data_IF_111501498043
#
_entry.id   IF_111501498043
#
_cell.length_a   1.000
_cell.length_b   1.000
_cell.length_c   1.000
_cell.angle_alpha   90.00
_cell.angle_beta   90.00
_cell.angle_gamma   90.00
#
_symmetry.space_group_name_H-M   'P 1'
#
loop_
_entity.id
_entity.type
_entity.pdbx_description
1 polymer ?
#
# COMPACT_ATOMS: atom_id res chain seq x y z
N UNK A 1 -13.96 47.57 5.34
CA UNK A 1 -14.62 47.36 6.91
C UNK A 1 -14.84 46.40 7.45
N UNK A 2 -13.85 45.41 7.15
CA UNK A 2 -13.93 44.11 7.98
C UNK A 2 -12.67 43.75 7.84
N UNK A 3 -12.11 43.46 8.99
CA UNK A 3 -10.68 42.59 9.47
C UNK A 3 -10.72 41.70 10.01
N UNK A 4 -10.37 40.40 9.56
CA UNK A 4 -10.42 39.35 9.96
C UNK A 4 -8.86 38.96 9.69
N UNK A 5 -8.42 37.97 10.76
CA UNK A 5 -7.01 37.86 11.13
C UNK A 5 -6.11 37.12 10.42
N UNK A 6 -5.32 37.03 9.68
CA UNK A 6 -4.27 36.01 9.18
C UNK A 6 -3.51 35.11 10.81
N UNK A 7 -3.91 33.62 10.93
CA UNK A 7 -3.14 33.31 11.78
C UNK A 7 -2.45 32.16 10.86
N UNK A 8 -0.91 32.88 11.41
CA UNK A 8 0.63 32.46 10.95
C UNK A 8 0.45 30.51 11.67
N UNK A 9 0.65 29.62 10.85
CA UNK A 9 1.09 28.40 11.49
C UNK A 9 2.80 28.66 11.71
N UNK A 10 3.23 28.17 12.67
CA UNK A 10 4.59 28.16 12.53
C UNK A 10 4.84 26.43 13.32
N UNK A 11 5.35 25.71 12.30
CA UNK A 11 5.52 24.29 12.55
C UNK A 11 7.13 23.98 13.56
N UNK A 12 6.90 23.57 14.69
CA UNK A 12 8.02 23.42 15.29
C UNK A 12 8.26 21.81 15.17
N UNK A 13 9.51 21.04 15.26
CA UNK A 13 9.49 19.99 15.22
C UNK A 13 9.24 19.28 16.65
N UNK A 14 8.56 17.97 16.73
CA UNK A 14 8.46 17.34 17.98
C UNK A 14 9.23 15.91 17.46
N UNK A 15 10.54 16.05 18.49
CA UNK A 15 11.22 14.89 18.74
C UNK A 15 11.00 14.92 20.44
N UNK A 16 10.35 14.17 20.89
CA UNK A 16 10.45 13.40 22.44
C UNK A 16 9.96 12.37 23.09
N UNK A 17 10.51 11.11 23.08
CA UNK A 17 10.24 10.17 23.60
C UNK A 17 8.91 10.39 24.48
N UNK A 18 7.79 9.39 24.79
CA UNK A 18 6.92 9.16 25.61
C UNK A 18 7.14 8.00 25.96
N UNK A 19 8.32 7.31 26.91
CA UNK A 19 7.89 6.47 27.67
C UNK A 19 6.63 6.37 28.51
N UNK A 20 5.30 6.06 28.27
CA UNK A 20 4.44 5.56 29.19
C UNK A 20 4.30 4.93 30.38
N UNK A 21 4.80 6.08 31.89
CA UNK A 21 5.12 5.11 32.91
C UNK A 21 3.47 4.79 33.35
N UNK A 22 3.78 3.28 33.83
CA UNK A 22 2.30 2.80 34.35
C UNK A 22 1.99 3.58 35.70
N UNK A 23 0.83 4.29 35.51
CA UNK A 23 0.30 5.14 36.47
C UNK A 23 -0.26 4.53 37.85
N UNK A 24 0.55 4.30 38.94
CA UNK A 24 0.12 3.79 40.18
C UNK A 24 -1.08 4.29 40.34
N UNK A 25 -2.39 3.80 40.87
CA UNK A 25 -3.70 4.11 41.29
C UNK A 25 -3.42 4.35 43.23
N UNK A 26 -3.85 5.75 43.40
CA UNK A 26 -4.67 6.04 44.52
C UNK A 26 -4.27 6.70 45.97
N UNK A 27 -3.79 7.91 45.80
CA UNK A 27 -3.12 8.87 47.06
C UNK A 27 -4.70 9.39 47.42
N UNK A 28 -5.02 9.22 48.62
CA UNK A 28 -6.01 9.78 49.30
C UNK A 28 -5.07 10.64 50.97
N UNK A 29 -6.03 12.04 51.27
CA UNK A 29 -5.63 12.96 51.61
C UNK A 29 -5.34 12.77 53.57
N UNK A 30 -4.29 12.23 53.97
CA UNK A 30 -3.64 12.41 55.47
C UNK A 30 -4.33 13.53 56.20
N UNK A 31 -4.71 13.51 57.19
CA UNK A 31 -5.84 14.53 58.34
C UNK A 31 -4.75 14.08 59.66
N UNK A 32 -4.39 14.64 59.72
CA UNK A 32 -3.23 14.86 61.60
C UNK A 32 -3.83 14.71 62.53
N UNK A 33 -4.02 13.55 63.76
CA UNK A 33 -4.10 12.99 65.03
C UNK A 33 -3.07 12.67 65.94
N UNK A 34 -2.01 13.22 66.25
CA UNK A 34 -1.26 12.25 67.09
C UNK A 34 -1.79 12.31 68.54
N UNK A 35 -0.88 10.92 69.88
CA UNK A 35 -1.12 9.67 69.83
C UNK A 35 -1.80 9.74 71.09
N UNK A 36 -2.40 8.35 70.89
CA UNK A 36 -2.70 7.61 72.69
C UNK A 36 -1.77 6.12 72.02
N UNK A 37 -0.84 5.53 73.35
CA UNK A 37 -0.47 4.57 73.26
C UNK A 37 -0.84 3.43 73.75
N UNK A 38 -1.27 2.12 72.91
CA UNK A 38 -1.55 0.93 73.32
C UNK A 38 -1.18 -0.17 72.73
N UNK A 39 0.05 -0.80 72.58
CA UNK A 39 0.47 -2.39 72.91
C UNK A 39 0.18 -2.68 71.31
N UNK A 40 1.72 -2.87 70.90
CA UNK A 40 1.63 -4.47 70.07
C UNK A 40 0.66 -5.15 69.67
N UNK A 41 0.52 -4.39 68.12
CA UNK A 41 0.53 -5.52 66.95
C UNK A 41 1.26 -4.99 66.02
N UNK A 42 2.06 -5.98 65.06
CA UNK A 42 3.10 -5.50 64.16
C UNK A 42 2.04 -5.18 62.90
N UNK A 43 2.85 -4.13 62.87
CA UNK A 43 1.90 -3.42 61.50
C UNK A 43 2.36 -3.84 60.34
N UNK A 44 1.53 -5.35 60.19
CA UNK A 44 1.89 -6.37 59.02
C UNK A 44 0.61 -5.99 57.87
N UNK A 45 0.68 -4.94 57.75
CA UNK A 45 0.44 -4.58 56.24
C UNK A 45 1.55 -4.88 55.19
N UNK A 46 2.05 -5.98 55.44
CA UNK A 46 3.43 -6.58 54.13
C UNK A 46 2.00 -6.75 53.35
N UNK A 47 2.03 -6.09 52.33
CA UNK A 47 0.83 -6.09 51.40
C UNK A 47 1.79 -7.69 50.55
N UNK A 48 1.63 -8.76 51.18
CA UNK A 48 1.49 -9.76 50.59
C UNK A 48 1.75 -9.87 48.56
N UNK A 49 2.58 -10.11 48.29
CA UNK A 49 2.37 -10.12 46.73
C UNK A 49 2.11 -11.14 46.00
N UNK A 50 0.64 -11.05 45.81
CA UNK A 50 -0.07 -12.17 45.74
C UNK A 50 -0.47 -12.52 44.07
N UNK A 51 -0.01 -13.23 44.37
CA UNK A 51 -0.42 -14.23 42.29
C UNK A 51 -1.68 -14.05 42.45
N UNK A 52 -1.26 -12.96 41.69
CA UNK A 52 -3.26 -12.72 41.48
C UNK A 52 -4.01 -13.66 39.79
N UNK A 53 -3.17 -14.25 39.27
CA UNK A 53 -3.93 -14.72 38.01
C UNK A 53 -3.69 -16.70 38.07
N UNK A 54 -2.45 -16.86 39.12
CA UNK A 54 -2.22 -18.04 39.79
C UNK A 54 -1.22 -18.83 38.71
N UNK A 55 -0.49 -17.88 37.87
CA UNK A 55 0.39 -19.09 36.74
C UNK A 55 1.77 -19.30 37.56
N UNK A 56 1.87 -18.85 38.78
CA UNK A 56 3.03 -19.37 40.68
C UNK A 56 4.17 -17.99 40.31
N UNK A 57 4.29 -16.70 39.21
CA UNK A 57 4.84 -15.40 39.12
C UNK A 57 3.90 -14.44 40.42
N UNK A 58 4.86 -13.84 40.60
CA UNK A 58 3.88 -12.26 41.31
C UNK A 58 4.89 -10.89 40.76
N UNK A 59 3.81 -10.02 40.90
CA UNK A 59 4.45 -8.89 40.64
C UNK A 59 6.13 -8.05 41.00
N UNK A 60 6.42 -8.77 42.22
CA UNK A 60 7.70 -8.63 42.58
C UNK A 60 8.43 -9.63 42.72
N UNK A 61 7.92 -10.67 41.93
CA UNK A 61 8.95 -11.47 41.24
C UNK A 61 9.28 -11.70 39.72
N UNK A 62 8.48 -10.46 38.96
CA UNK A 62 9.25 -9.29 37.71
C UNK A 62 7.59 -9.54 36.99
N UNK A 63 6.39 -10.39 37.29
CA UNK A 63 4.93 -10.17 36.50
C UNK A 63 5.24 -8.74 36.04
N UNK A 64 4.75 -8.69 34.87
CA UNK A 64 4.34 -7.53 34.33
C UNK A 64 3.42 -7.07 33.65
N UNK A 65 2.39 -8.48 34.72
CA UNK A 65 0.76 -8.44 34.14
C UNK A 65 -0.18 -9.03 35.88
N UNK A 66 0.71 -9.09 36.35
CA UNK A 66 0.13 -10.16 37.64
C UNK A 66 -1.12 -10.53 37.52
N UNK A 67 -2.53 -10.01 36.46
CA UNK A 67 -4.04 -10.17 36.81
C UNK A 67 -3.95 -11.23 35.11
N UNK A 68 -2.83 -11.69 34.39
CA UNK A 68 -3.08 -12.23 33.21
C UNK A 68 -2.25 -13.69 33.20
N UNK A 69 -2.45 -14.73 33.51
CA UNK A 69 -1.95 -15.82 33.72
C UNK A 69 -0.75 -16.23 32.50
N UNK A 70 -1.07 -15.82 31.56
CA UNK A 70 -0.42 -15.63 30.05
C UNK A 70 1.68 -14.90 30.62
N UNK A 71 1.30 -13.41 31.02
CA UNK A 71 2.40 -12.81 30.70
C UNK A 71 3.14 -13.08 32.00
N UNK A 72 4.51 -13.64 32.43
CA UNK A 72 5.34 -13.77 33.26
C UNK A 72 7.08 -14.15 32.89
N UNK A 73 7.58 -14.05 33.08
CA UNK A 73 9.61 -14.10 32.74
C UNK A 73 9.31 -15.27 32.18
N UNK A 74 9.68 -15.04 30.47
CA UNK A 74 9.73 -16.37 29.78
C UNK A 74 8.49 -17.28 29.37
N UNK A 75 7.31 -16.32 29.43
CA UNK A 75 6.26 -17.55 28.59
C UNK A 75 6.88 -17.25 26.95
N UNK A 76 5.74 -17.53 26.84
CA UNK A 76 5.65 -17.53 24.84
C UNK A 76 4.96 -16.31 24.31
N UNK A 77 5.37 -15.32 23.84
CA UNK A 77 4.56 -14.44 23.15
C UNK A 77 3.39 -15.20 22.20
N UNK A 78 2.57 -14.42 22.02
CA UNK A 78 1.50 -14.46 21.42
C UNK A 78 0.66 -13.21 20.50
N UNK A 79 -0.20 -13.10 19.70
CA UNK A 79 -0.67 -11.93 18.88
C UNK A 79 -1.00 -11.53 19.67
N UNK A 80 -0.76 -10.89 20.52
CA UNK A 80 -2.30 -10.18 21.49
C UNK A 80 -1.93 -8.75 21.77
N UNK A 81 -1.08 -7.99 21.21
CA UNK A 81 -0.38 -6.78 21.26
C UNK A 81 -0.12 -6.47 22.99
N UNK A 82 0.45 -7.91 24.06
CA UNK A 82 1.31 -8.04 25.19
C UNK A 82 2.90 -8.27 25.49
N UNK A 83 3.40 -7.86 26.24
CA UNK A 83 4.34 -8.73 26.08
C UNK A 83 4.21 -9.86 27.22
N UNK A 84 4.26 -11.11 26.64
CA UNK A 84 3.72 -12.08 27.58
C UNK A 84 5.13 -12.42 28.12
N UNK A 85 6.50 -12.21 27.76
CA UNK A 85 7.50 -12.88 28.55
C UNK A 85 7.97 -12.02 29.67
N UNK A 86 7.79 -10.62 29.60
CA UNK A 86 8.08 -9.49 30.44
C UNK A 86 9.46 -9.25 30.30
N UNK A 87 10.12 -8.98 28.72
CA UNK A 87 11.32 -8.78 28.26
C UNK A 87 11.63 -7.04 27.82
N UNK A 88 10.65 -6.61 27.98
CA UNK A 88 10.16 -5.31 27.36
C UNK A 88 9.63 -4.87 26.11
N UNK A 89 9.67 -6.76 25.36
CA UNK A 89 9.55 -6.41 23.67
C UNK A 89 8.11 -6.94 23.89
N UNK A 90 7.31 -6.59 22.54
CA UNK A 90 5.90 -6.73 22.74
C UNK A 90 5.73 -7.89 20.65
N UNK A 91 5.04 -8.94 21.39
CA UNK A 91 5.01 -9.74 20.08
C UNK A 91 6.62 -10.12 20.00
N UNK A 92 7.25 -10.31 20.23
CA UNK A 92 9.10 -10.96 19.64
C UNK A 92 9.24 -12.37 19.23
N UNK A 93 10.07 -12.36 18.49
CA UNK A 93 10.20 -13.79 18.48
C UNK A 93 8.83 -14.49 17.18
N UNK A 94 7.59 -14.17 17.17
CA UNK A 94 6.54 -13.90 15.94
C UNK A 94 7.17 -12.94 14.85
N UNK A 95 6.97 -13.47 13.86
CA UNK A 95 7.03 -12.69 12.53
C UNK A 95 5.85 -12.70 11.57
N UNK A 96 4.30 -13.40 11.73
CA UNK A 96 3.49 -13.54 11.18
C UNK A 96 2.03 -13.21 12.25
N UNK A 97 1.45 -12.16 12.03
CA UNK A 97 1.07 -11.62 13.20
C UNK A 97 -0.85 -11.56 12.29
N UNK A 98 -1.78 -12.25 12.84
CA UNK A 98 -3.29 -11.54 12.46
C UNK A 98 -4.03 -11.53 13.29
N UNK A 99 -4.61 -10.26 13.64
CA UNK A 99 -5.39 -9.66 14.50
C UNK A 99 -6.93 -9.52 13.90
N UNK A 100 -7.74 -9.92 13.87
CA UNK A 100 -8.59 -9.81 13.62
C UNK A 100 -9.68 -8.72 13.92
N UNK A 101 -10.53 -8.06 13.79
CA UNK A 101 -11.42 -7.02 13.94
C UNK A 101 -11.80 -7.55 15.06
N UNK A 102 -12.40 -8.59 15.79
CA UNK A 102 -13.37 -9.57 16.21
C UNK A 102 -12.43 -10.72 17.19
N UNK A 103 -12.12 -11.16 18.19
CA UNK A 103 -11.37 -11.96 18.41
C UNK A 103 -10.13 -12.22 18.88
N UNK A 104 -9.06 -12.78 19.62
CA UNK A 104 -8.33 -12.60 19.76
C UNK A 104 -7.17 -12.87 18.40
N UNK A 105 -5.81 -12.64 18.41
CA UNK A 105 -5.25 -12.34 17.67
C UNK A 105 -4.31 -13.94 17.40
N UNK A 106 -3.77 -14.25 16.21
CA UNK A 106 -2.88 -15.66 16.07
C UNK A 106 -2.11 -15.40 15.40
N UNK A 107 -0.55 -16.49 15.65
CA UNK A 107 0.37 -16.59 14.96
C UNK A 107 0.28 -17.24 13.24
N UNK A 108 0.43 -16.44 12.51
CA UNK A 108 0.59 -17.14 11.15
C UNK A 108 2.00 -17.98 10.52
N UNK A 109 3.11 -17.74 11.69
CA UNK A 109 4.39 -18.47 11.00
C UNK A 109 4.47 -19.49 10.19
N UNK A 110 3.43 -20.64 10.42
CA UNK A 110 3.79 -21.58 10.27
C UNK A 110 2.82 -22.20 8.81
N UNK A 111 1.74 -21.01 8.26
CA UNK A 111 1.15 -21.22 7.09
C UNK A 111 2.57 -20.47 6.34
N UNK A 112 3.16 -19.33 6.53
CA UNK A 112 3.85 -18.58 5.70
C UNK A 112 5.23 -19.20 5.66
N UNK A 113 5.51 -20.09 6.41
CA UNK A 113 6.66 -20.88 6.40
C UNK A 113 6.54 -22.08 5.41
N UNK A 114 5.27 -22.38 5.24
CA UNK A 114 5.09 -23.56 3.95
C UNK A 114 5.24 -23.02 2.62
N UNK A 115 5.64 -22.15 2.40
CA UNK A 115 5.81 -21.71 1.58
C UNK A 115 7.59 -21.56 0.72
N UNK A 116 7.66 -21.90 -0.57
CA UNK A 116 9.24 -21.56 -1.28
C UNK A 116 9.32 -20.86 -2.89
N UNK A 117 9.99 -20.41 -3.58
CA UNK A 117 10.25 -20.11 -4.19
C UNK A 117 9.81 -21.48 -5.81
N UNK A 118 10.13 -22.58 -5.15
CA UNK A 118 9.00 -23.91 -6.29
C UNK A 118 7.72 -23.81 -6.14
N UNK A 119 7.32 -23.80 -4.91
CA UNK A 119 5.62 -23.40 -4.32
C UNK A 119 5.25 -22.82 -3.60
N UNK A 120 4.84 -21.23 -3.90
CA UNK A 120 4.44 -20.40 -3.01
C UNK A 120 2.99 -21.22 -1.78
N UNK A 121 2.93 -20.57 -1.01
CA UNK A 121 1.68 -20.94 0.02
C UNK A 121 0.72 -19.94 0.06
N UNK A 122 -0.64 -20.83 -0.30
CA UNK A 122 -1.66 -20.00 -0.52
C UNK A 122 -2.26 -19.61 0.67
N UNK A 123 -2.36 -18.62 1.19
CA UNK A 123 -3.12 -17.89 2.19
C UNK A 123 -4.41 -17.23 2.19
N UNK A 124 -5.07 -17.39 2.65
CA UNK A 124 -7.05 -17.13 2.39
C UNK A 124 -6.62 -16.23 4.02
N UNK A 125 -7.29 -14.71 3.48
CA UNK A 125 -7.95 -13.88 4.46
C UNK A 125 -9.56 -13.59 4.07
N UNK A 126 -10.13 -14.28 4.88
CA UNK A 126 -11.73 -14.15 4.95
C UNK A 126 -12.33 -13.76 6.08
N UNK A 127 -11.60 -13.02 7.25
CA UNK A 127 -12.08 -12.75 8.57
C UNK A 127 -11.55 -11.33 8.03
N UNK A 128 -11.95 -10.29 8.78
CA UNK A 128 -11.71 -9.14 8.41
C UNK A 128 -10.74 -8.66 9.83
N UNK A 129 -9.23 -7.72 9.48
CA UNK A 129 -8.34 -7.64 10.42
C UNK A 129 -7.33 -6.90 9.87
N UNK A 130 -6.16 -7.40 10.73
CA UNK A 130 -4.89 -6.96 10.35
C UNK A 130 -3.81 -8.17 10.37
N UNK A 131 -3.27 -8.17 9.25
CA UNK A 131 -2.32 -9.32 8.96
C UNK A 131 -0.55 -8.03 9.29
N UNK A 132 -0.38 -8.23 9.98
CA UNK A 132 1.40 -7.57 10.41
C UNK A 132 2.52 -8.65 10.21
N UNK A 133 3.47 -8.73 9.28
CA UNK A 133 4.61 -9.36 8.51
C UNK A 133 5.84 -8.37 8.95
N UNK A 134 6.44 -9.39 9.94
CA UNK A 134 8.00 -8.99 10.14
C UNK A 134 9.05 -8.69 9.13
N UNK A 135 10.44 -8.57 9.34
CA UNK A 135 11.38 -8.48 8.67
C UNK A 135 11.35 -10.45 8.08
N UNK A 136 11.48 -10.20 6.15
CA UNK A 136 12.02 -11.63 5.89
C UNK A 136 10.93 -11.90 4.41
N UNK A 137 11.49 -13.16 3.89
CA UNK A 137 10.83 -12.92 2.27
C UNK A 137 10.13 -14.07 2.40
N UNK A 138 8.63 -13.90 2.12
CA UNK A 138 7.85 -14.88 1.99
C UNK A 138 7.07 -15.34 0.95
N UNK A 139 7.56 -16.81 0.73
CA UNK A 139 6.67 -17.33 -1.07
C UNK A 139 5.61 -17.26 -0.25
N UNK A 140 4.12 -16.25 -1.06
CA UNK A 140 2.91 -16.52 -0.45
C UNK A 140 2.48 -16.31 -2.08
N UNK A 141 1.10 -16.31 -2.21
CA UNK A 141 -0.35 -16.02 -2.59
C UNK A 141 -1.15 -15.45 -1.65
N UNK A 142 -1.47 -14.48 -1.54
CA UNK A 142 -2.48 -13.84 -0.68
C UNK A 142 -4.02 -13.88 -1.49
N UNK A 143 -4.95 -13.99 -1.28
CA UNK A 143 -6.48 -14.03 -1.87
C UNK A 143 -7.15 -13.71 -0.04
N UNK A 144 -7.62 -12.15 -0.74
CA UNK A 144 -8.01 -11.87 0.43
C UNK A 144 -9.62 -11.53 -0.32
N UNK A 145 -10.50 -11.49 0.75
CA UNK A 145 -12.11 -11.81 0.45
C UNK A 145 -12.69 -11.35 2.22
N UNK A 146 -11.99 -10.35 2.82
CA UNK A 146 -12.30 -9.45 3.64
C UNK A 146 -11.87 -8.16 4.10
N UNK A 147 -12.39 -7.24 5.04
CA UNK A 147 -11.44 -6.18 4.65
C UNK A 147 -10.29 -6.30 5.71
N UNK A 148 -9.06 -5.98 5.19
CA UNK A 148 -7.34 -6.37 5.77
C UNK A 148 -6.62 -5.52 5.12
N UNK A 149 -6.26 -5.14 6.63
CA UNK A 149 -4.93 -4.06 6.40
C UNK A 149 -3.47 -5.20 6.52
N UNK A 150 -2.95 -5.01 5.41
CA UNK A 150 -1.31 -5.81 5.48
C UNK A 150 0.21 -5.07 5.56
N UNK A 151 0.08 -4.94 6.56
CA UNK A 151 1.52 -4.20 7.14
C UNK A 151 2.76 -4.75 7.35
N UNK A 152 3.76 -4.72 6.78
CA UNK A 152 5.42 -4.88 6.53
C UNK A 152 5.81 -4.30 7.72
N UNK A 153 7.32 -4.51 7.85
CA UNK A 153 8.27 -3.44 8.30
C UNK A 153 9.19 -2.82 8.26
N UNK A 154 8.81 -2.64 6.22
CA UNK A 154 9.19 -1.63 5.49
C UNK A 154 9.60 -2.41 4.37
N UNK A 155 9.79 -1.47 2.72
CA UNK A 155 9.63 -2.09 1.65
C UNK A 155 11.38 -2.72 1.31
N UNK A 156 12.81 -2.50 2.61
CA UNK A 156 13.59 -3.40 2.33
C UNK A 156 13.43 -4.25 3.23
N UNK A 157 12.67 -4.58 4.45
CA UNK A 157 12.56 -5.44 5.33
C UNK A 157 11.68 -6.54 5.14
N UNK A 158 10.25 -6.19 4.67
CA UNK A 158 9.04 -7.88 4.44
C UNK A 158 9.24 -7.51 2.76
N UNK A 159 9.59 -8.73 2.37
CA UNK A 159 8.92 -8.96 0.82
C UNK A 159 8.33 -10.10 0.76
N UNK A 160 6.96 -10.26 0.01
CA UNK A 160 5.99 -10.99 -1.09
C UNK A 160 6.44 -11.52 -1.78
N UNK A 161 6.85 -12.65 -2.28
CA UNK A 161 7.07 -13.40 -3.49
C UNK A 161 6.50 -14.20 -4.42
N UNK A 162 5.82 -14.23 -5.47
CA UNK A 162 5.26 -15.25 -6.09
C UNK A 162 5.92 -16.30 -6.95
N UNK A 163 7.05 -16.52 -6.83
CA UNK A 163 7.77 -17.35 -6.79
C UNK A 163 8.31 -17.47 -8.43
N UNK A 164 7.86 -16.47 -9.18
CA UNK A 164 7.39 -16.66 -10.53
C UNK A 164 6.63 -17.67 -11.19
N UNK A 165 5.74 -18.00 -10.22
CA UNK A 165 4.51 -18.86 -10.06
C UNK A 165 3.03 -18.53 -10.06
N UNK A 166 2.71 -17.67 -9.17
CA UNK A 166 1.58 -17.16 -8.90
C UNK A 166 1.52 -15.56 -8.96
N UNK A 167 0.17 -15.22 -8.81
CA UNK A 167 0.41 -13.48 -8.16
C UNK A 167 0.41 -13.34 -6.48
N UNK A 168 1.09 -12.39 -6.32
CA UNK A 168 1.56 -12.45 -4.90
C UNK A 168 0.26 -11.95 -4.15
N UNK A 169 -0.45 -11.39 -4.43
CA UNK A 169 -1.89 -10.80 -3.84
C UNK A 169 -3.36 -10.64 -4.76
N UNK A 170 -4.03 -11.22 -4.30
CA UNK A 170 -5.43 -11.33 -4.80
C UNK A 170 -6.59 -10.60 -4.48
N UNK A 171 -7.30 -9.70 -4.51
CA UNK A 171 -7.92 -9.26 -3.66
C UNK A 171 -9.94 -9.49 -4.82
N UNK A 172 -10.39 -10.37 -3.78
CA UNK A 172 -11.84 -10.51 -4.35
C UNK A 172 -12.97 -10.00 -4.05
N UNK A 173 -13.86 -10.53 -4.99
CA UNK A 173 -14.76 -9.60 -5.22
C UNK A 173 -15.97 -9.89 -4.09
N UNK A 174 -16.07 -10.69 -3.31
CA UNK A 174 -16.71 -11.23 -2.46
C UNK A 174 -16.80 -10.67 -1.42
N UNK A 175 -17.58 -9.19 -1.09
CA UNK A 175 -18.27 -8.60 0.39
C UNK A 175 -16.61 -8.10 1.01
N UNK A 176 -15.97 -7.31 0.00
CA UNK A 176 -14.50 -6.44 0.41
C UNK A 176 -14.42 -4.89 0.03
N UNK A 177 -15.23 -4.04 1.31
CA UNK A 177 -15.37 -2.87 1.01
C UNK A 177 -14.02 -2.40 1.37
N UNK A 178 -12.88 -2.48 2.00
CA UNK A 178 -11.09 -2.20 1.59
C UNK A 178 -10.33 -2.76 1.99
N UNK A 179 -9.13 -2.82 1.27
CA UNK A 179 -7.93 -3.27 1.17
C UNK A 179 -6.73 -2.84 1.26
N UNK A 180 -6.22 -2.17 2.95
CA UNK A 180 -5.05 -1.64 2.70
C UNK A 180 -3.77 -2.48 2.45
N UNK A 181 -2.79 -1.87 1.78
CA UNK A 181 -1.24 -2.58 2.46
C UNK A 181 -0.71 -1.72 2.41
N UNK A 182 0.71 -1.94 3.09
CA UNK A 182 1.46 -0.58 3.52
C UNK A 182 2.93 -1.40 4.05
N UNK A 183 4.36 -0.48 4.17
CA UNK A 183 5.43 -0.74 4.02
C UNK A 183 6.09 -2.27 3.36
N UNK A 184 5.91 -2.40 2.54
CA UNK A 184 6.22 -3.89 2.16
C UNK A 184 6.74 -3.78 0.34
N UNK A 185 7.39 -4.97 0.01
CA UNK A 185 7.68 -5.25 -1.59
C UNK A 185 6.68 -6.46 -1.55
N UNK A 186 6.37 -5.92 -3.08
CA UNK A 186 5.68 -7.34 -3.94
C UNK A 186 6.84 -7.88 -5.03
N UNK A 187 6.89 -8.54 -5.47
CA UNK A 187 7.88 -9.31 -6.56
C UNK A 187 7.93 -10.63 -6.85
N UNK A 188 8.00 -10.69 -7.86
CA UNK A 188 8.07 -11.88 -8.74
C UNK A 188 6.75 -12.88 -8.98
N UNK A 189 5.63 -11.88 -8.93
CA UNK A 189 4.48 -12.45 -9.36
C UNK A 189 4.48 -12.51 -10.89
N UNK A 190 3.65 -14.06 -11.14
CA UNK A 190 3.21 -14.46 -12.37
C UNK A 190 1.55 -14.69 -12.24
N UNK A 191 1.30 -13.86 -13.52
CA UNK A 191 -0.01 -13.65 -13.11
C UNK A 191 -0.70 -15.46 -13.64
N UNK A 192 -1.71 -16.03 -12.53
CA UNK A 192 -2.57 -17.23 -12.50
C UNK A 192 -3.87 -16.57 -13.39
N UNK A 193 -4.57 -15.92 -12.27
CA UNK A 193 -6.04 -15.67 -12.80
C UNK A 193 -6.56 -15.28 -14.15
N UNK A 194 -7.26 -15.55 -14.66
CA UNK A 194 -7.75 -15.10 -16.51
C UNK A 194 -8.61 -14.09 -16.19
N UNK A 195 -8.44 -12.85 -17.17
CA UNK A 195 -9.45 -11.94 -17.18
C UNK A 195 -10.77 -12.38 -17.60
N UNK A 196 -11.73 -11.45 -16.82
CA UNK A 196 -13.12 -12.10 -16.96
C UNK A 196 -14.18 -12.57 -18.29
N UNK A 197 -13.18 -10.69 -18.77
CA UNK A 197 -13.98 -10.56 -20.19
C UNK A 197 -13.62 -11.22 -21.37
N UNK A 198 -12.37 -11.68 -21.15
CA UNK A 198 -11.44 -12.44 -22.26
C UNK A 198 -10.71 -13.71 -22.11
N UNK A 199 -10.75 -14.47 -21.60
CA UNK A 199 -10.13 -16.30 -21.18
C UNK A 199 -9.11 -16.47 -22.08
N UNK A 200 -8.36 -15.57 -22.21
CA UNK A 200 -7.26 -15.59 -22.93
C UNK A 200 -6.04 -15.01 -22.30
N UNK A 201 -6.33 -14.20 -20.91
CA UNK A 201 -4.72 -13.00 -21.08
C UNK A 201 -4.92 -13.45 -19.10
N UNK A 202 -3.88 -13.65 -18.46
CA UNK A 202 -3.57 -13.80 -17.19
C UNK A 202 -3.56 -12.72 -16.96
N UNK A 203 -4.25 -11.79 -16.07
CA UNK A 203 -3.84 -10.52 -15.22
C UNK A 203 -3.52 -10.56 -13.51
N UNK A 204 -2.57 -9.49 -13.39
CA UNK A 204 -2.45 -8.92 -12.14
C UNK A 204 -0.66 -10.19 -11.51
N UNK A 205 -0.43 -9.89 -11.97
CA UNK A 205 1.31 -10.53 -11.31
C UNK A 205 1.47 -10.41 -9.97
N UNK A 206 2.19 -8.86 -9.67
CA UNK A 206 2.02 -8.40 -8.46
C UNK A 206 0.80 -8.58 -7.97
N UNK A 207 -0.25 -7.64 -8.14
CA UNK A 207 -1.63 -7.49 -7.56
C UNK A 207 -2.52 -7.47 -8.44
N UNK A 208 -4.06 -7.88 -8.50
CA UNK A 208 -5.07 -8.14 -8.75
C UNK A 208 -5.81 -7.78 -8.25
N UNK A 209 -7.10 -6.72 -8.75
CA UNK A 209 -8.41 -6.46 -7.61
C UNK A 209 -9.42 -6.16 -8.60
N UNK A 210 -10.69 -7.37 -7.86
CA UNK A 210 -11.60 -6.93 -8.56
C UNK A 210 -12.75 -6.96 -7.98
N UNK A 211 -13.56 -5.80 -8.46
CA UNK A 211 -14.86 -5.31 -7.69
C UNK A 211 -16.21 -5.33 -8.49
N UNK A 212 -17.19 -6.28 -8.58
CA UNK A 212 -18.02 -6.46 -9.56
C UNK A 212 -19.45 -5.29 -9.18
N UNK A 213 -19.21 -5.44 -7.62
CA UNK A 213 -20.56 -4.95 -6.93
C UNK A 213 -19.92 -3.62 -6.65
N UNK A 214 -21.74 -2.78 -6.02
CA UNK A 214 -21.50 -1.96 -5.58
C UNK A 214 -21.51 -1.69 -4.03
N UNK A 215 -20.78 -0.89 -3.13
CA UNK A 215 -19.80 -0.03 -2.67
C UNK A 215 -18.81 -1.13 -3.72
N UNK A 216 -18.28 -0.19 -4.62
CA UNK A 216 -16.73 -0.99 -5.09
C UNK A 216 -15.66 -0.66 -3.84
N UNK A 217 -14.90 -1.82 -4.08
CA UNK A 217 -13.61 -1.74 -3.00
C UNK A 217 -12.27 -1.19 -3.29
N UNK A 218 -12.37 -0.80 -2.18
CA UNK A 218 -11.37 0.58 -2.14
C UNK A 218 -10.02 -0.29 -1.75
N UNK A 219 -9.29 -0.27 -2.96
CA UNK A 219 -7.23 -0.81 -2.94
C UNK A 219 -6.49 0.72 -2.64
N UNK A 220 -5.90 0.59 -1.35
CA UNK A 220 -5.19 1.60 -0.72
C UNK A 220 -3.62 0.73 -0.94
N UNK A 221 -2.60 1.63 -1.63
CA UNK A 221 -1.21 1.40 -0.96
C UNK A 221 -0.46 2.56 -0.45
N UNK A 222 0.45 1.78 0.39
CA UNK A 222 1.09 3.16 1.07
C UNK A 222 2.27 2.40 1.34
N UNK A 223 3.43 3.16 0.78
CA UNK A 223 4.56 3.03 0.90
C UNK A 223 5.13 1.66 0.34
N UNK A 224 4.26 1.05 -0.66
CA UNK A 224 4.32 -0.25 -1.77
C UNK A 224 5.36 -0.44 -2.58
N UNK A 225 6.48 -1.52 -2.95
CA UNK A 225 7.24 -1.55 -3.83
C UNK A 225 6.49 -3.07 -4.66
N UNK A 226 6.56 -2.72 -5.81
CA UNK A 226 6.23 -3.16 -6.76
C UNK A 226 6.88 -4.21 -7.85
N UNK A 227 7.79 -4.50 -8.20
CA UNK A 227 9.05 -5.32 -8.72
C UNK A 227 8.92 -7.01 -9.65
N UNK A 228 9.77 -6.50 -10.59
CA UNK A 228 9.98 -8.36 -11.34
C UNK A 228 8.69 -9.10 -11.52
N UNK A 229 7.66 -8.80 -11.89
CA UNK A 229 5.98 -9.06 -12.01
C UNK A 229 5.95 -9.63 -13.06
N UNK A 230 5.11 -10.36 -13.43
CA UNK A 230 5.02 -10.63 -15.23
C UNK A 230 3.13 -11.02 -15.35
N UNK A 231 2.95 -10.58 -16.14
CA UNK A 231 1.42 -11.04 -16.49
C UNK A 231 1.26 -10.79 -18.22
N UNK A 232 0.18 -10.66 -18.91
CA UNK A 232 -0.15 -10.61 -19.99
C UNK A 232 -0.94 -8.85 -19.91
N UNK A 233 -1.73 -8.51 -19.03
CA UNK A 233 -2.04 -7.52 -18.52
C UNK A 233 -2.24 -7.00 -16.92
N UNK A 234 -1.20 -6.00 -16.78
CA UNK A 234 -1.17 -5.57 -15.49
C UNK A 234 -0.49 -5.84 -14.69
N UNK A 235 1.07 -6.27 -15.15
CA UNK A 235 1.96 -7.16 -14.63
C UNK A 235 2.13 -6.49 -12.84
N UNK A 236 2.29 -5.69 -12.50
CA UNK A 236 2.27 -4.70 -11.12
C UNK A 236 0.85 -5.36 -10.56
N UNK A 237 -0.23 -4.02 -11.44
CA UNK A 237 -1.37 -3.84 -10.90
C UNK A 237 -2.36 -4.13 -12.13
N UNK A 238 -3.56 -4.92 -12.02
CA UNK A 238 -4.67 -5.15 -12.98
C UNK A 238 -5.53 -4.73 -11.82
N UNK A 239 -6.58 -3.93 -12.01
CA UNK A 239 -7.67 -3.57 -11.46
C UNK A 239 -8.90 -3.55 -12.46
N UNK A 240 -10.04 -3.97 -11.59
CA UNK A 240 -11.55 -4.28 -12.77
C UNK A 240 -12.48 -3.75 -11.56
N UNK A 241 -12.92 -2.30 -11.30
CA UNK A 241 -13.99 -2.17 -10.95
C UNK A 241 -13.71 -1.72 -9.48
N UNK A 242 -12.57 -1.58 -8.92
CA UNK A 242 -11.89 -1.14 -8.08
C UNK A 242 -11.93 -0.01 -7.84
N UNK A 243 -11.72 1.20 -6.53
CA UNK A 243 -11.18 2.43 -6.63
C UNK A 243 -9.39 2.42 -5.48
N UNK A 244 -8.57 2.68 -6.55
CA UNK A 244 -7.26 2.21 -6.32
C UNK A 244 -6.85 4.04 -5.82
N UNK A 245 -6.16 3.87 -4.75
CA UNK A 245 -5.41 4.60 -4.20
C UNK A 245 -3.94 4.31 -3.87
N UNK A 246 -3.08 5.03 -4.55
CA UNK A 246 -1.60 4.37 -4.64
C UNK A 246 -0.18 6.14 -4.01
N UNK A 247 -0.03 5.68 -2.99
CA UNK A 247 0.75 6.80 -1.99
C UNK A 247 2.03 6.28 -2.05
N UNK A 248 3.26 6.97 -2.35
CA UNK A 248 4.63 7.16 -1.77
C UNK A 248 5.14 5.85 -1.62
N UNK A 249 4.51 5.28 -3.29
CA UNK A 249 4.88 3.68 -3.62
C UNK A 249 5.77 4.08 -4.93
N UNK A 250 6.39 2.85 -5.04
CA UNK A 250 7.82 2.54 -6.31
C UNK A 250 6.89 0.96 -7.04
N UNK A 251 6.93 1.52 -8.23
CA UNK A 251 6.34 0.26 -9.51
C UNK A 251 7.24 0.03 -10.05
N UNK A 252 8.29 -0.90 -10.54
CA UNK A 252 9.66 -0.81 -11.60
C UNK A 252 9.85 -2.28 -12.13
N UNK A 253 9.58 -2.08 -13.64
CA UNK A 253 9.45 -2.76 -14.72
C UNK A 253 10.17 -3.89 -14.84
N UNK A 254 11.52 -3.86 -14.77
CA UNK A 254 13.01 -4.39 -14.56
C UNK A 254 12.90 -5.59 -14.55
N UNK A 255 12.70 -6.56 -15.21
CA UNK A 255 12.58 -8.01 -15.35
C UNK A 255 10.95 -8.58 -15.25
N UNK A 256 9.97 -7.55 -15.80
CA UNK A 256 8.46 -7.84 -15.99
C UNK A 256 8.46 -7.92 -17.33
N UNK A 257 7.83 -9.38 -17.94
CA UNK A 257 7.29 -9.06 -19.17
C UNK A 257 5.89 -9.26 -19.39
N UNK A 258 5.54 -8.22 -20.13
CA UNK A 258 3.99 -7.91 -20.48
C UNK A 258 3.70 -7.62 -21.53
N UNK A 259 2.18 -8.10 -22.09
CA UNK A 259 1.82 -7.76 -23.73
C UNK A 259 1.20 -6.61 -23.04
N UNK A 260 1.07 -5.83 -22.18
CA UNK A 260 0.40 -4.39 -22.03
C UNK A 260 1.10 -4.21 -20.86
N UNK A 261 0.18 -2.70 -20.50
CA UNK A 261 0.70 -2.12 -19.57
C UNK A 261 1.47 -2.96 -18.22
N UNK A 262 2.50 -2.32 -17.32
CA UNK A 262 2.49 -2.63 -16.36
C UNK A 262 1.06 -2.00 -15.42
N UNK A 263 0.75 -1.31 -14.85
CA UNK A 263 -0.48 -0.90 -14.00
C UNK A 263 -2.02 -0.82 -15.48
N UNK A 264 -2.88 -1.76 -15.15
CA UNK A 264 -4.39 -1.78 -16.25
C UNK A 264 -5.20 -1.03 -15.04
N UNK A 265 -6.17 -0.31 -16.02
CA UNK A 265 -7.41 -0.05 -15.18
C UNK A 265 -8.58 -0.07 -15.54
N UNK A 266 -9.24 -0.97 -15.23
CA UNK A 266 -10.89 -1.16 -16.19
C UNK A 266 -11.62 -0.70 -14.84
N UNK A 267 -12.84 -0.13 -15.43
CA UNK A 267 -14.11 0.68 -14.95
C UNK A 267 -13.54 1.29 -13.33
N UNK A 268 -12.03 1.76 -13.57
CA UNK A 268 -10.96 1.55 -12.01
C UNK A 268 -11.29 3.26 -11.86
N UNK A 269 -11.40 3.87 -10.63
CA UNK A 269 -11.07 4.94 -10.31
C UNK A 269 -9.93 5.21 -9.77
N UNK A 270 -8.82 5.86 -9.89
CA UNK A 270 -7.28 5.54 -9.83
C UNK A 270 -6.57 7.02 -9.05
N UNK A 271 -5.99 7.39 -7.86
CA UNK A 271 -5.47 8.46 -7.67
C UNK A 271 -4.26 7.78 -7.25
N UNK A 272 -2.47 8.45 -7.82
CA UNK A 272 -1.60 8.33 -7.43
C UNK A 272 -1.19 9.31 -7.47
N UNK A 273 -0.36 9.41 -6.08
CA UNK A 273 0.51 10.36 -5.50
C UNK A 273 1.71 9.80 -5.47
N UNK A 274 2.66 10.99 -5.25
CA UNK A 274 4.19 10.84 -5.03
C UNK A 274 4.86 9.43 -5.21
N UNK A 275 4.67 9.02 -6.20
CA UNK A 275 4.23 7.31 -6.87
C UNK A 275 5.19 7.29 -8.04
N UNK A 276 6.80 6.79 -8.22
CA UNK A 276 7.56 5.97 -9.29
C UNK A 276 6.84 5.39 -10.44
N UNK A 277 6.12 5.31 -11.46
CA UNK A 277 6.00 4.23 -12.16
C UNK A 277 7.15 4.09 -12.84
N UNK A 278 8.15 3.30 -13.15
CA UNK A 278 9.12 3.45 -14.43
C UNK A 278 9.31 1.75 -15.03
N UNK A 279 10.46 1.43 -16.04
CA UNK A 279 10.60 0.74 -16.62
C UNK A 279 10.11 -0.69 -16.90
N UNK A 280 8.43 -0.07 -17.30
CA UNK A 280 7.88 -1.04 -18.33
C UNK A 280 8.28 -1.25 -19.52
N UNK A 281 8.08 -2.45 -19.84
CA UNK A 281 8.10 -2.81 -21.21
C UNK A 281 6.81 -3.75 -21.90
N UNK A 282 5.90 -3.07 -22.57
CA UNK A 282 4.80 -3.77 -23.42
C UNK A 282 4.97 -3.73 -24.49
N UNK A 283 4.99 -5.42 -25.03
CA UNK A 283 4.87 -5.29 -26.08
C UNK A 283 3.35 -5.30 -27.14
N UNK A 284 2.66 -4.45 -26.69
CA UNK A 284 1.46 -3.98 -27.44
C UNK A 284 1.30 -2.52 -26.86
N UNK A 285 0.31 -2.21 -26.75
CA UNK A 285 0.31 -0.87 -26.08
C UNK A 285 0.04 -0.38 -24.57
N UNK A 286 0.33 1.01 -24.04
CA UNK A 286 0.56 1.30 -22.97
C UNK A 286 2.08 0.90 -21.88
N UNK A 287 3.49 1.27 -22.02
CA UNK A 287 3.86 1.00 -21.66
C UNK A 287 3.89 1.03 -19.85
N UNK A 288 3.72 2.12 -19.17
CA UNK A 288 3.35 2.13 -17.87
C UNK A 288 2.02 1.92 -17.42
N UNK A 289 1.08 2.97 -17.87
CA UNK A 289 -0.50 2.51 -17.43
C UNK A 289 -1.19 2.45 -19.08
N UNK A 290 -2.10 2.04 -19.08
CA UNK A 290 -3.22 1.44 -19.69
C UNK A 290 -4.57 1.95 -18.91
N UNK A 291 -5.27 2.96 -19.18
CA UNK A 291 -6.76 3.61 -19.09
C UNK A 291 -7.67 3.12 -19.44
N UNK A 292 -8.59 2.07 -19.49
CA UNK A 292 -9.69 2.01 -20.51
C UNK A 292 -11.18 3.60 -20.40
N UNK A 293 -11.96 3.31 -21.47
CA UNK A 293 -12.88 3.89 -21.92
C UNK A 293 -13.78 4.25 -20.40
N UNK A 294 -14.01 3.22 -19.57
CA UNK A 294 -14.84 3.97 -18.65
C UNK A 294 -13.87 3.86 -16.91
N UNK A 295 -12.46 3.89 -17.48
CA UNK A 295 -11.77 4.15 -16.46
C UNK A 295 -11.27 5.63 -15.98
N UNK A 296 -10.60 6.40 -14.82
CA UNK A 296 -9.84 7.36 -14.70
C UNK A 296 -8.91 7.38 -13.74
N UNK A 297 -8.13 8.38 -14.07
CA UNK A 297 -6.63 8.43 -13.66
C UNK A 297 -5.93 9.60 -12.85
N UNK A 298 -5.90 10.23 -12.12
CA UNK A 298 -4.92 11.17 -11.10
C UNK A 298 -3.70 10.89 -11.08
N UNK A 299 -2.99 11.86 -11.35
CA UNK A 299 -1.22 11.68 -11.22
C UNK A 299 -1.47 13.11 -10.20
N UNK A 300 -0.88 12.67 -8.36
CA UNK A 300 -0.15 14.41 -8.28
C UNK A 300 0.24 14.18 -7.64
N UNK A 301 2.30 14.86 -8.32
CA UNK A 301 3.37 14.31 -7.82
C UNK A 301 3.75 13.45 -8.37
N UNK A 302 3.23 12.96 -9.09
CA UNK A 302 3.97 11.20 -9.51
C UNK A 302 4.58 11.20 -10.59
N UNK A 303 5.46 9.95 -10.74
CA UNK A 303 6.53 9.96 -12.04
C UNK A 303 6.30 8.71 -12.75
N UNK A 304 6.08 8.94 -14.34
CA UNK A 304 5.79 8.32 -15.10
C UNK A 304 7.62 8.13 -15.56
N UNK A 305 8.30 7.20 -15.40
CA UNK A 305 9.62 7.44 -15.84
C UNK A 305 10.34 5.88 -16.75
N UNK A 306 10.92 6.52 -18.29
CA UNK A 306 11.60 5.45 -19.19
C UNK A 306 10.84 4.19 -19.28
N UNK A 307 8.97 4.27 -19.63
CA UNK A 307 8.26 3.16 -19.81
C UNK A 307 8.09 3.05 -21.44
N UNK A 308 8.35 1.92 -21.84
CA UNK A 308 8.31 1.23 -22.99
C UNK A 308 6.81 0.66 -23.85
N UNK A 309 6.21 1.05 -24.64
CA UNK A 309 5.58 0.53 -25.67
C UNK A 309 6.14 0.07 -26.88
N UNK A 310 5.57 -1.06 -27.64
CA UNK A 310 6.24 -1.09 -28.77
C UNK A 310 5.11 -0.99 -30.16
N UNK A 311 3.60 -0.47 -29.52
CA UNK A 311 2.55 0.14 -30.66
C UNK A 311 2.65 1.49 -29.97
N UNK A 312 1.86 2.01 -28.84
CA UNK A 312 1.18 3.24 -28.63
C UNK A 312 0.84 3.27 -27.31
N UNK A 313 1.30 4.91 -26.97
CA UNK A 313 1.65 5.30 -25.53
C UNK A 313 2.74 4.85 -24.98
N UNK A 314 4.03 5.31 -25.07
CA UNK A 314 5.12 4.45 -23.65
C UNK A 314 5.09 4.76 -22.54
N UNK A 315 4.35 5.79 -21.95
CA UNK A 315 4.13 6.13 -20.86
C UNK A 315 2.62 5.83 -20.51
N UNK A 316 1.83 6.27 -21.22
CA UNK A 316 0.10 5.68 -20.94
C UNK A 316 -0.50 5.55 -22.22
N UNK A 317 -1.31 4.37 -22.07
CA UNK A 317 -2.20 4.50 -23.33
C UNK A 317 -3.63 4.99 -22.83
N UNK A 318 -4.76 5.94 -23.41
CA UNK A 318 -5.42 6.31 -23.39
C UNK A 318 -6.34 6.37 -23.75
N UNK A 319 -7.91 5.80 -23.28
CA UNK A 319 -9.35 5.69 -23.87
C UNK A 319 -10.19 6.40 -22.79
N UNK A 320 -9.64 6.61 -21.35
CA UNK A 320 -10.51 7.03 -20.28
C UNK A 320 -10.36 8.75 -20.02
N UNK A 321 -10.28 9.26 -18.39
CA UNK A 321 -10.02 10.53 -18.19
C UNK A 321 -8.85 10.27 -17.29
N UNK A 322 -7.95 11.16 -17.70
CA UNK A 322 -6.03 11.35 -17.54
C UNK A 322 -6.20 12.71 -16.40
N UNK A 323 -5.78 12.97 -15.38
CA UNK A 323 -5.20 14.45 -14.81
C UNK A 323 -4.07 14.37 -14.44
N UNK A 324 -3.50 15.33 -14.64
CA UNK A 324 -1.62 15.15 -14.09
C UNK A 324 -1.89 16.32 -13.32
N UNK A 325 -1.56 16.67 -12.07
CA UNK A 325 -0.92 18.49 -11.34
C UNK A 325 -0.04 17.33 -10.22
N UNK A 326 0.60 18.68 -9.98
CA UNK A 326 1.11 18.87 -9.21
C UNK A 326 1.04 18.22 -7.57
N UNK A 327 1.44 17.99 -6.60
CA UNK A 327 1.29 17.22 -5.19
C UNK A 327 0.44 18.40 -4.81
N UNK A 328 -0.53 18.03 -3.93
CA UNK A 328 -1.26 18.15 -3.58
C UNK A 328 -0.65 18.92 -2.09
N UNK A 329 0.18 18.62 -1.87
CA UNK A 329 0.41 18.62 -0.18
C UNK A 329 1.86 19.65 -0.01
N UNK A 330 3.01 18.92 -0.96
CA UNK A 330 4.12 19.77 -1.14
C UNK A 330 4.22 20.27 -2.33
N UNK A 331 3.32 20.09 -3.27
CA UNK A 331 3.65 21.53 -4.65
C UNK A 331 4.53 20.56 -5.52
N UNK A 332 5.50 19.37 -5.17
CA UNK A 332 5.68 18.93 -6.14
C UNK A 332 5.86 18.51 -7.32
N UNK A 333 6.29 18.33 -8.40
CA UNK A 333 6.46 18.68 -10.06
C UNK A 333 6.19 17.21 -10.50
N UNK A 334 5.14 16.14 -10.78
CA UNK A 334 4.77 15.14 -11.70
C UNK A 334 5.20 15.51 -12.63
N UNK A 335 6.13 14.20 -12.77
CA UNK A 335 6.54 14.18 -14.50
C UNK A 335 6.25 13.32 -15.41
N UNK A 336 6.22 12.92 -16.60
CA UNK A 336 6.11 12.23 -17.69
C UNK A 336 7.07 12.47 -18.79
N UNK A 337 8.16 11.65 -18.38
CA UNK A 337 9.90 11.83 -18.89
C UNK A 337 10.59 10.31 -19.60
N UNK A 338 11.15 10.88 -20.50
CA UNK A 338 11.89 9.22 -21.45
C UNK A 338 11.41 8.39 -21.65
N UNK A 339 9.72 8.27 -22.08
CA UNK A 339 9.02 7.50 -22.41
C UNK A 339 8.79 7.25 -23.70
N UNK A 340 8.73 5.81 -24.59
CA UNK A 340 9.17 5.78 -25.85
C UNK A 340 8.04 4.69 -26.03
N UNK A 341 7.52 4.55 -27.19
CA UNK A 341 6.84 4.24 -28.07
C UNK A 341 6.74 4.70 -30.03
N UNK A 342 5.75 3.87 -31.03
CA UNK A 342 5.87 4.03 -32.14
C UNK A 342 4.92 5.28 -32.48
N UNK A 343 3.83 5.80 -31.33
CA UNK A 343 2.99 6.71 -31.29
C UNK A 343 2.94 7.09 -29.58
N UNK A 344 2.96 8.56 -29.55
CA UNK A 344 2.86 9.20 -28.25
C UNK A 344 3.75 8.76 -27.21
N UNK A 345 4.80 9.06 -27.30
CA UNK A 345 5.92 8.38 -26.33
C UNK A 345 5.24 8.65 -24.57
N UNK A 346 5.33 9.97 -24.48
CA UNK A 346 4.21 9.91 -23.10
C UNK A 346 3.06 9.44 -23.17
N UNK A 347 1.94 9.90 -23.99
CA UNK A 347 0.71 9.82 -23.72
C UNK A 347 -0.09 9.01 -25.32
N UNK A 348 -0.91 8.29 -25.46
CA UNK A 348 -1.29 8.29 -26.79
C UNK A 348 -3.05 8.38 -26.60
N UNK A 349 -3.92 8.70 -27.28
CA UNK A 349 -5.40 9.24 -26.95
C UNK A 349 -5.80 8.15 -28.05
N UNK A 350 -6.68 7.06 -27.63
CA UNK A 350 -7.55 6.41 -28.27
C UNK A 350 -8.96 7.30 -29.13
N UNK A 351 -9.59 6.64 -29.99
CA UNK A 351 -10.88 7.41 -30.46
C UNK A 351 -12.13 7.02 -29.38
N UNK A 352 -11.84 7.53 -28.51
CA UNK A 352 -12.98 7.44 -27.83
C UNK A 352 -13.99 8.69 -27.05
N UNK A 353 -14.57 9.04 -27.11
CA UNK A 353 -15.40 10.71 -26.66
C UNK A 353 -15.23 10.68 -24.90
N UNK A 354 -14.78 9.09 -24.22
CA UNK A 354 -14.23 9.53 -22.79
C UNK A 354 -12.98 10.02 -22.71
N UNK A 355 -11.79 9.71 -23.53
CA UNK A 355 -10.25 9.89 -24.00
C UNK A 355 -10.15 11.47 -23.62
N UNK A 356 -9.06 11.63 -23.02
CA UNK A 356 -9.04 13.02 -22.33
C UNK A 356 -7.74 12.91 -21.85
N UNK A 357 -6.93 14.32 -21.46
CA UNK A 357 -5.77 14.15 -20.46
C UNK A 357 -5.85 15.67 -20.81
N UNK A 358 -5.91 16.24 -18.98
CA UNK A 358 -5.39 17.44 -18.59
C UNK A 358 -3.96 17.49 -17.78
N UNK A 359 -2.92 18.43 -18.65
CA UNK A 359 -1.90 18.67 -17.38
C UNK A 359 -1.94 20.28 -16.85
N UNK A 360 -1.64 19.84 -15.43
CA UNK A 360 -1.53 21.49 -14.86
C UNK A 360 -0.37 21.16 -13.99
N UNK A 361 0.66 21.42 -14.33
CA UNK A 361 2.04 21.53 -13.81
C UNK A 361 2.85 20.25 -13.44
N UNK A 362 2.61 19.59 -14.63
CA UNK A 362 3.62 18.58 -14.29
C UNK A 362 4.50 18.75 -15.85
N UNK A 363 6.00 17.88 -15.84
CA UNK A 363 6.78 18.30 -16.47
C UNK A 363 7.16 16.71 -17.40
N UNK A 364 6.93 17.37 -18.78
CA UNK A 364 7.11 16.44 -19.88
C UNK A 364 8.21 16.33 -20.54
N UNK A 365 8.91 16.45 -19.68
CA UNK A 365 10.58 16.43 -20.19
C UNK A 365 10.87 17.25 -21.50
N UNK A 366 12.44 17.60 -21.78
CA UNK A 366 13.07 17.57 -23.04
C UNK A 366 14.26 17.39 -23.23
N UNK A 367 14.98 17.33 -24.45
CA UNK A 367 16.01 16.77 -24.71
C UNK A 367 16.66 15.65 -24.33
N UNK A 368 17.25 14.87 -24.02
CA UNK A 368 17.61 13.62 -23.43
C UNK A 368 16.73 12.53 -22.62
N UNK A 369 15.68 13.34 -22.11
CA UNK A 369 14.58 13.28 -20.74
C UNK A 369 13.12 13.48 -21.43
N UNK A 370 13.37 13.76 -22.75
CA UNK A 370 11.95 13.89 -23.64
C UNK A 370 11.41 12.45 -23.61
N UNK A 371 9.85 12.40 -24.22
CA UNK A 371 9.73 11.18 -24.95
C UNK A 371 9.33 11.06 -26.17
N UNK A 372 9.70 10.22 -26.66
CA UNK A 372 9.93 9.79 -27.72
C UNK A 372 8.60 9.16 -28.46
N UNK A 373 8.39 9.28 -29.67
CA UNK A 373 8.44 10.42 -30.47
C UNK A 373 7.75 11.42 -30.07
N UNK A 374 6.69 11.88 -29.71
CA UNK A 374 5.91 12.77 -29.29
C UNK A 374 5.11 13.09 -27.35
N UNK A 375 5.81 14.05 -27.29
CA UNK A 375 4.42 13.82 -25.43
C UNK A 375 3.29 13.46 -25.68
N UNK A 376 2.00 13.93 -26.66
CA UNK A 376 1.12 13.48 -26.71
C UNK A 376 0.57 13.19 -28.29
N UNK A 377 -0.01 12.17 -28.38
CA UNK A 377 -0.53 11.60 -30.07
C UNK A 377 -1.69 10.78 -29.64
N UNK A 378 -2.28 10.48 -30.82
CA UNK A 378 -3.74 9.93 -30.81
C UNK A 378 -4.07 10.17 -32.26
N UNK A 379 -5.23 9.24 -32.20
CA UNK A 379 -6.15 8.82 -33.82
C UNK A 379 -6.40 9.82 -34.67
N UNK A 380 -7.20 10.86 -33.68
CA UNK A 380 -7.35 12.17 -34.52
C UNK A 380 -6.21 12.94 -34.91
N UNK A 381 -4.94 12.94 -34.57
CA UNK A 381 -3.91 13.95 -35.01
C UNK A 381 -3.00 13.86 -36.47
N UNK A 382 -2.78 14.89 -36.60
CA UNK A 382 -1.87 14.76 -37.89
C UNK A 382 -0.83 15.28 -37.69
N UNK A 383 -0.21 15.12 -36.86
CA UNK A 383 0.98 15.36 -35.99
C UNK A 383 0.96 15.53 -34.52
N UNK A 384 2.07 14.60 -34.06
CA UNK A 384 2.20 14.75 -32.28
C UNK A 384 2.17 16.04 -32.14
N UNK A 385 2.30 16.15 -30.51
CA UNK A 385 2.87 17.29 -30.20
C UNK A 385 3.34 17.10 -28.73
N UNK A 386 4.67 18.18 -28.60
CA UNK A 386 5.80 18.20 -27.86
C UNK A 386 4.92 19.44 -26.61
N UNK A 387 5.01 19.20 -25.04
CA UNK A 387 5.08 20.03 -24.25
C UNK A 387 6.43 19.69 -23.42
N UNK A 388 6.25 20.81 -22.74
CA UNK A 388 7.49 21.54 -21.14
C UNK A 388 6.76 20.71 -19.62
N UNK A 389 6.43 22.51 -19.21
CA UNK A 389 5.59 22.52 -17.96
C UNK A 389 4.53 22.76 -18.02
N UNK A 390 3.60 23.51 -19.45
CA UNK A 390 2.67 24.24 -19.47
C UNK A 390 1.43 23.50 -19.52
N UNK A 391 0.44 24.58 -19.12
CA UNK A 391 -0.90 24.06 -18.84
C UNK A 391 -1.32 22.93 -20.55
N UNK A 392 -2.08 22.32 -19.88
CA UNK A 392 -2.85 21.67 -21.66
C UNK A 392 -4.36 20.61 -21.45
N UNK A 393 -4.93 20.84 -22.20
CA UNK A 393 -5.80 19.74 -22.53
C UNK A 393 -5.80 19.40 -24.16
N UNK A 394 -5.78 17.81 -24.38
CA UNK A 394 -5.77 17.24 -25.32
C UNK A 394 -6.85 15.68 -25.35
N UNK A 395 -7.78 16.15 -26.33
CA UNK A 395 -8.25 14.98 -26.73
C UNK A 395 -8.23 14.05 -28.03
N UNK A 396 -8.78 13.09 -28.44
CA UNK A 396 -8.34 12.27 -30.02
C UNK A 396 -8.20 13.08 -31.38
N UNK A 397 -8.77 14.40 -30.75
CA UNK A 397 -9.03 15.68 -31.90
C UNK A 397 -7.89 16.83 -32.03
N UNK A 398 -7.01 16.45 -30.80
CA UNK A 398 -5.50 17.82 -30.58
C UNK A 398 -6.03 18.02 -29.42
N UNK A 399 -4.94 19.40 -29.24
CA UNK A 399 -4.29 19.66 -27.78
C UNK A 399 -4.69 21.30 -28.14
N UNK A 400 -5.13 21.79 -26.92
CA UNK A 400 -5.18 23.20 -26.51
C UNK A 400 -4.69 23.44 -25.39
N UNK A 401 -3.61 24.13 -25.45
CA UNK A 401 -2.63 25.20 -24.02
C UNK A 401 -3.35 26.17 -23.76
N UNK A 402 -3.63 26.27 -22.18
CA UNK A 402 -4.75 26.91 -21.27
C UNK A 402 -3.70 27.98 -20.67
#
# INVERSE_FOLDING_TARGET
MSIHRSLLLIALPFSLALAQACDKAGDKPHTDTPPEDDTGKPDDSEVEDVDQDGDGITGADGDCDDDDAKSYPGALELCDKVDNDCDDSIDDGLRVCFYPTEGEGSSMDSDFDAGSASSPAEILLTTPGTLVLGEGEWFVSLRISADVSVTGAGVDETTLSGGDSVSVILVEDDLVDAVTLSDLTLTNGQATRLHKDVAKYPAGGGLYCLSSSEPHTTLTLEGVSITASSAVVGSALYSLGCTVNINNSNFDGIDAITETAGVFLENTTATISNTTIQNFSATQDGGGVYVTSDASLALFGSHLLGNKSASSGGAIFNQGQISCAVGQEDGAEGTIQSNTSLGGGGVYIDEYDSAIISSTGCDWGSGTDDNSPDDVNGDGFTAGQSFTTESFTCTYLGCTTN
#
